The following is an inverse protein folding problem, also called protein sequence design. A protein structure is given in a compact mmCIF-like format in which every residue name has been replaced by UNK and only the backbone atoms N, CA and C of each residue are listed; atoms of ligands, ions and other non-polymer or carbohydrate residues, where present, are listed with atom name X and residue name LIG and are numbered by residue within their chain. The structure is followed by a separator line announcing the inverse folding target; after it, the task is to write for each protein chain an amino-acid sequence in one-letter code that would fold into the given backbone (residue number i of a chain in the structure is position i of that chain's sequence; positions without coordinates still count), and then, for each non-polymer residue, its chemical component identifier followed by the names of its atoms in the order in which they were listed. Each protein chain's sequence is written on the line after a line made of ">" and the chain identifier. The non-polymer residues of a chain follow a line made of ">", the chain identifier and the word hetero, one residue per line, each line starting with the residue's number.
data_IF_408565869194
#
_entry.id   IF_408565869194
#
_cell.length_a   1.000
_cell.length_b   1.000
_cell.length_c   1.000
_cell.angle_alpha   90.00
_cell.angle_beta   90.00
_cell.angle_gamma   90.00
#
_symmetry.space_group_name_H-M   'P 1'
#
loop_
_entity.id
_entity.type
_entity.pdbx_description
1 polymer ?
#
# COMPACT_ATOMS: atom_id res chain seq x y z
N UNK A 1 -1.86 10.89 9.28
CA UNK A 1 -0.77 9.78 8.96
C UNK A 1 -0.05 9.38 10.29
N UNK A 2 0.39 8.06 10.39
CA UNK A 2 1.34 7.28 10.94
C UNK A 2 0.18 6.32 11.76
N UNK A 3 0.81 5.76 12.81
CA UNK A 3 0.27 3.96 13.03
C UNK A 3 -0.46 4.76 14.58
N UNK A 4 -1.48 4.08 14.59
CA UNK A 4 -2.18 4.11 15.75
C UNK A 4 -1.93 3.11 16.76
N UNK A 5 -1.70 3.52 18.26
CA UNK A 5 -2.01 2.55 19.37
C UNK A 5 -2.36 1.48 19.51
N UNK A 6 -2.02 0.19 20.21
CA UNK A 6 -2.47 -0.95 19.95
C UNK A 6 -3.83 -0.96 21.40
N UNK A 7 -3.76 0.03 21.95
CA UNK A 7 -5.26 -0.10 22.67
C UNK A 7 -6.02 1.09 21.99
N UNK A 8 -5.87 1.71 21.22
CA UNK A 8 -7.00 2.64 20.61
C UNK A 8 -8.22 1.57 19.91
N UNK A 9 -7.56 0.56 18.97
CA UNK A 9 -8.83 -0.17 18.11
C UNK A 9 -7.97 -1.56 18.35
N UNK A 10 -7.68 -1.80 19.48
CA UNK A 10 -7.51 -3.61 20.34
C UNK A 10 -6.15 -4.35 19.65
N UNK A 11 -5.81 -3.62 18.67
CA UNK A 11 -5.04 -4.31 17.61
C UNK A 11 -3.84 -5.09 17.76
N UNK A 12 -3.46 -6.07 17.65
CA UNK A 12 -2.02 -6.72 18.00
C UNK A 12 -1.19 -6.82 17.35
N UNK A 13 -1.42 -6.16 16.07
CA UNK A 13 -0.05 -5.79 14.74
C UNK A 13 0.23 -4.33 15.26
N UNK A 14 -0.59 -3.20 15.93
CA UNK A 14 -0.22 -2.29 16.20
C UNK A 14 0.62 -1.89 16.92
N UNK A 15 1.85 -0.21 16.95
CA UNK A 15 2.88 -0.63 18.21
C UNK A 15 1.75 -0.49 19.24
N UNK A 16 2.68 -0.86 20.35
CA UNK A 16 1.97 -0.39 21.84
C UNK A 16 1.74 1.00 22.26
N UNK A 17 2.22 2.48 21.45
CA UNK A 17 2.06 3.40 21.20
C UNK A 17 2.16 3.71 20.39
N UNK A 18 0.96 4.60 19.92
CA UNK A 18 0.98 5.55 18.44
C UNK A 18 2.23 6.29 18.12
N UNK A 19 2.55 6.17 16.89
CA UNK A 19 3.70 6.66 16.05
C UNK A 19 3.51 7.79 14.50
N UNK A 20 4.33 8.09 14.04
CA UNK A 20 4.12 8.68 13.27
C UNK A 20 4.78 8.30 11.99
N UNK A 21 5.26 6.49 11.93
CA UNK A 21 5.87 5.82 11.06
C UNK A 21 4.56 5.75 10.21
N UNK A 22 4.82 5.58 8.95
CA UNK A 22 3.84 5.18 7.53
C UNK A 22 4.69 3.86 6.78
N UNK A 23 3.78 3.66 6.45
CA UNK A 23 4.57 2.26 5.36
C UNK A 23 4.86 3.22 3.84
N UNK A 24 6.85 3.10 3.37
CA UNK A 24 7.86 3.96 2.90
C UNK A 24 7.00 3.95 1.35
N UNK A 25 7.27 5.53 0.46
CA UNK A 25 7.28 5.39 -0.77
C UNK A 25 8.72 4.15 -2.07
N UNK A 26 7.99 3.08 -2.65
CA UNK A 26 9.37 2.34 -3.53
C UNK A 26 9.57 3.05 -4.49
N UNK A 27 10.71 3.02 -4.21
CA UNK A 27 11.56 3.36 -5.44
C UNK A 27 12.21 2.18 -6.36
N UNK A 28 11.45 1.29 -7.15
CA UNK A 28 11.99 0.50 -7.94
C UNK A 28 13.40 0.76 -9.17
N UNK A 29 14.16 0.05 -9.42
CA UNK A 29 15.06 -0.30 -10.43
C UNK A 29 15.26 -1.36 -10.29
N UNK A 30 16.14 -1.79 -12.03
CA UNK A 30 16.77 -2.68 -12.11
C UNK A 30 17.82 -2.51 -13.36
N UNK A 31 19.04 -3.12 -13.10
CA UNK A 31 20.48 -3.71 -13.85
C UNK A 31 19.71 -4.47 -15.13
N UNK A 32 20.99 -4.15 -16.12
CA UNK A 32 20.74 -5.25 -17.20
C UNK A 32 22.10 -5.78 -17.59
N UNK A 33 22.03 -6.89 -18.18
CA UNK A 33 23.32 -7.23 -18.71
C UNK A 33 23.99 -7.07 -20.06
N UNK A 34 24.36 -6.07 -19.93
CA UNK A 34 24.99 -5.27 -21.36
C UNK A 34 25.93 -6.48 -22.48
N UNK A 35 26.65 -7.42 -21.68
CA UNK A 35 27.31 -8.98 -22.64
C UNK A 35 28.63 -7.59 -22.89
N UNK A 36 28.51 -6.73 -22.24
CA UNK A 36 30.36 -6.03 -22.40
C UNK A 36 30.21 -5.15 -21.20
N UNK A 37 31.69 -4.81 -20.76
CA UNK A 37 31.64 -3.94 -19.86
C UNK A 37 31.08 -2.70 -19.64
N UNK A 38 30.65 -2.07 -18.80
CA UNK A 38 29.99 -0.62 -18.86
C UNK A 38 30.69 -0.05 -17.33
N UNK A 39 30.61 1.03 -17.86
CA UNK A 39 31.23 2.15 -16.45
C UNK A 39 29.98 2.60 -15.40
N UNK A 40 30.27 3.12 -14.43
CA UNK A 40 28.85 3.98 -14.19
C UNK A 40 30.27 5.03 -13.12
N UNK A 41 30.00 6.27 -13.02
CA UNK A 41 30.96 7.39 -12.47
C UNK A 41 30.92 6.96 -10.71
N UNK A 42 32.51 7.20 -10.46
CA UNK A 42 32.03 7.42 -8.82
C UNK A 42 31.33 8.39 -8.56
N UNK A 43 30.33 8.30 -7.57
CA UNK A 43 29.54 9.52 -6.67
C UNK A 43 29.95 9.78 -5.35
N UNK A 44 30.18 10.93 -5.48
CA UNK A 44 30.99 11.37 -4.43
C UNK A 44 29.63 12.45 -3.41
N UNK A 45 29.05 12.79 -4.04
CA UNK A 45 27.97 13.35 -3.44
C UNK A 45 26.67 12.49 -2.72
N UNK A 46 26.64 11.47 -2.74
CA UNK A 46 25.73 10.84 -2.46
C UNK A 46 25.69 9.47 -1.19
N UNK A 47 25.10 9.11 -1.06
CA UNK A 47 24.86 8.32 0.25
C UNK A 47 26.31 7.51 0.38
N UNK A 48 27.11 7.00 1.89
CA UNK A 48 28.34 6.59 2.06
C UNK A 48 28.27 5.30 2.34
N UNK A 49 28.41 4.78 0.79
CA UNK A 49 28.47 3.10 1.09
C UNK A 49 29.34 2.50 1.30
N UNK A 50 30.00 1.46 1.95
CA UNK A 50 31.23 0.34 2.59
C UNK A 50 30.78 -1.30 2.33
N UNK A 51 31.77 -1.75 2.14
CA UNK A 51 31.61 -3.03 2.53
C UNK A 51 30.76 -3.89 3.55
N UNK A 52 30.00 -3.12 4.63
CA UNK A 52 29.13 -3.68 5.86
C UNK A 52 28.05 -3.15 5.22
N UNK A 53 28.01 -1.66 4.40
CA UNK A 53 26.46 -1.33 4.23
C UNK A 53 25.84 -1.31 2.95
N UNK A 54 26.75 -1.47 2.25
CA UNK A 54 26.19 -1.76 0.48
C UNK A 54 25.07 -2.84 0.58
N UNK A 55 24.32 -2.99 -0.31
CA UNK A 55 23.28 -3.51 -0.99
C UNK A 55 23.45 -4.80 -2.35
N UNK A 56 24.17 -5.65 -2.21
CA UNK A 56 25.36 -6.43 -3.24
C UNK A 56 23.65 -6.86 -4.30
N UNK A 57 22.92 -6.36 -4.65
CA UNK A 57 21.89 -6.68 -5.54
C UNK A 57 21.92 -6.51 -6.93
N UNK A 58 21.11 -6.44 -7.71
CA UNK A 58 20.79 -6.18 -9.22
C UNK A 58 20.00 -5.28 -9.67
N UNK A 59 19.09 -4.98 -8.58
CA UNK A 59 17.40 -4.67 -8.40
C UNK A 59 17.35 -4.44 -7.52
N UNK A 60 16.51 -3.25 -7.14
CA UNK A 60 15.75 -2.91 -6.38
C UNK A 60 14.02 -3.44 -6.05
N UNK A 61 14.20 -4.58 -4.84
CA UNK A 61 12.24 -4.81 -4.61
C UNK A 61 11.41 -3.96 -4.19
N UNK A 62 10.43 -4.80 -3.57
CA UNK A 62 9.41 -3.94 -2.95
C UNK A 62 9.83 -3.99 -1.32
N UNK A 63 11.13 -3.99 -1.14
CA UNK A 63 11.92 -3.33 0.14
C UNK A 63 12.79 -2.05 -0.04
N UNK A 64 13.04 -1.69 -0.95
CA UNK A 64 13.72 -0.32 -1.70
C UNK A 64 12.52 1.03 -1.06
N UNK A 65 12.17 1.21 0.21
CA UNK A 65 11.40 2.19 0.43
C UNK A 65 11.95 3.56 1.43
N UNK A 66 11.72 4.29 1.09
CA UNK A 66 12.37 5.80 2.01
C UNK A 66 10.96 6.35 2.48
N UNK A 67 11.19 7.40 3.40
CA UNK A 67 10.60 8.15 3.46
C UNK A 67 9.48 7.45 4.49
N UNK A 68 9.73 6.60 5.41
CA UNK A 68 8.88 5.47 6.42
C UNK A 68 8.54 6.76 7.90
N UNK A 69 9.39 7.74 8.17
CA UNK A 69 8.78 8.65 8.61
C UNK A 69 9.23 9.98 8.47
N UNK A 70 8.68 10.02 6.82
CA UNK A 70 8.23 11.40 6.89
C UNK A 70 6.74 11.62 6.42
N UNK A 71 6.40 12.87 6.08
CA UNK A 71 4.78 13.32 5.37
C UNK A 71 5.21 13.04 3.81
N UNK A 72 4.48 11.83 3.40
CA UNK A 72 4.52 11.06 2.39
C UNK A 72 3.68 12.49 1.21
N UNK A 73 2.86 13.35 1.86
CA UNK A 73 2.44 14.71 0.56
C UNK A 73 3.15 15.73 0.65
N UNK A 74 3.50 16.31 1.34
CA UNK A 74 4.04 17.43 1.31
C UNK A 74 5.69 17.17 1.30
N UNK A 75 6.52 16.18 1.61
CA UNK A 75 8.03 15.29 1.72
C UNK A 75 8.01 14.97 0.18
N UNK A 76 7.15 14.39 -0.51
CA UNK A 76 7.20 13.42 -1.49
C UNK A 76 8.56 13.93 -2.66
N UNK A 77 8.72 14.99 -2.84
CA UNK A 77 9.91 15.03 -3.57
C UNK A 77 10.59 15.18 -3.30
N UNK A 78 11.50 15.02 -1.88
CA UNK A 78 12.10 15.06 -1.24
C UNK A 78 12.45 13.21 -0.38
N UNK A 79 11.54 12.17 -0.84
CA UNK A 79 11.01 11.01 -0.32
C UNK A 79 11.88 10.34 -1.64
N UNK A 80 11.19 10.82 -2.28
CA UNK A 80 11.82 10.28 -3.81
C UNK A 80 13.48 10.52 -4.28
N UNK A 81 13.39 11.89 -4.19
CA UNK A 81 15.22 12.48 -4.59
C UNK A 81 16.21 11.50 -3.39
N UNK A 82 15.89 11.34 -2.45
CA UNK A 82 16.51 10.54 -1.29
C UNK A 82 16.73 8.87 -1.66
N UNK A 83 15.64 8.28 -1.99
CA UNK A 83 15.39 7.21 -3.13
C UNK A 83 16.64 7.24 -3.72
N UNK A 84 16.58 7.93 -4.94
CA UNK A 84 17.17 8.48 -6.21
C UNK A 84 18.67 8.09 -5.65
N UNK A 85 19.08 9.12 -5.17
CA UNK A 85 20.24 9.27 -4.64
C UNK A 85 20.78 8.01 -3.68
N UNK A 86 20.18 7.32 -2.90
CA UNK A 86 20.67 5.63 -2.44
C UNK A 86 20.62 4.68 -3.84
N UNK A 87 20.15 4.58 -4.47
CA UNK A 87 20.29 3.72 -5.54
C UNK A 87 21.17 4.14 -6.13
N UNK A 88 21.50 5.42 -6.71
CA UNK A 88 22.87 5.77 -7.32
C UNK A 88 24.14 5.38 -7.31
N UNK A 89 23.67 5.70 -5.68
CA UNK A 89 25.43 5.72 -4.80
C UNK A 89 25.14 4.62 -4.43
N UNK A 90 24.82 3.41 -4.17
CA UNK A 90 24.84 2.17 -3.85
C UNK A 90 25.14 1.35 -5.10
N UNK A 91 24.63 1.98 -6.12
CA UNK A 91 25.52 1.36 -8.07
C UNK A 91 26.94 1.52 -8.21
N UNK A 92 26.88 2.82 -7.90
CA UNK A 92 28.17 3.42 -7.62
C UNK A 92 29.64 2.76 -7.22
N UNK A 93 28.99 2.62 -5.85
CA UNK A 93 29.46 1.95 -5.12
C UNK A 93 30.23 0.21 -5.55
N UNK A 94 29.15 -0.64 -5.66
CA UNK A 94 28.48 -1.93 -6.24
C UNK A 94 29.91 -1.94 -7.86
N UNK A 95 29.97 -1.04 -8.45
CA UNK A 95 30.49 -0.81 -10.00
C UNK A 95 31.81 -0.64 -9.32
N UNK A 96 32.40 0.18 -8.71
CA UNK A 96 33.35 1.10 -8.74
C UNK A 96 34.27 0.13 -7.46
N UNK A 97 34.08 0.18 -6.05
CA UNK A 97 34.38 -0.19 -4.91
C UNK A 97 33.87 -1.49 -4.15
N UNK A 98 33.63 -2.28 -4.25
CA UNK A 98 32.92 -3.68 -4.25
C UNK A 98 33.56 -4.95 -4.40
N UNK A 99 34.37 -5.25 -3.43
CA UNK A 99 35.08 -6.20 -3.72
C UNK A 99 34.72 -7.69 -4.65
N UNK A 100 33.80 -8.18 -4.62
CA UNK A 100 33.18 -8.48 -5.97
C UNK A 100 33.18 -7.72 -7.33
N UNK A 101 33.04 -6.63 -7.60
CA UNK A 101 32.66 -5.39 -8.40
C UNK A 101 32.72 -6.35 -10.03
N UNK A 102 33.76 -7.43 -10.13
CA UNK A 102 33.65 -7.98 -11.49
C UNK A 102 31.82 -8.54 -11.79
N UNK A 103 31.29 -8.79 -10.99
CA UNK A 103 29.88 -9.47 -10.89
C UNK A 103 28.98 -8.59 -11.64
N UNK A 104 29.60 -7.07 -11.24
CA UNK A 104 28.86 -5.57 -12.04
C UNK A 104 29.36 -5.37 -13.52
N UNK A 105 30.53 -5.99 -13.70
CA UNK A 105 31.14 -5.47 -14.61
C UNK A 105 30.83 -5.27 -15.94
N UNK A 106 29.54 -5.76 -16.38
CA UNK A 106 28.94 -5.99 -17.61
C UNK A 106 27.52 -5.57 -17.56
N UNK A 107 26.91 -5.00 -16.26
CA UNK A 107 25.97 -4.31 -15.75
C UNK A 107 25.47 -2.86 -15.85
N UNK A 108 24.64 -2.38 -16.51
CA UNK A 108 24.15 -1.34 -16.23
C UNK A 108 23.07 -0.97 -15.70
N UNK A 109 22.39 0.41 -15.01
CA UNK A 109 21.75 0.34 -15.15
C UNK A 109 20.82 0.77 -15.68
N UNK A 110 19.78 -0.10 -16.16
CA UNK A 110 18.45 0.16 -17.31
C UNK A 110 17.19 0.92 -17.06
N UNK A 111 16.83 0.82 -15.79
CA UNK A 111 15.45 1.61 -15.61
C UNK A 111 15.76 2.00 -13.93
N UNK A 112 15.28 3.23 -13.52
CA UNK A 112 15.08 3.43 -11.75
C UNK A 112 13.54 4.38 -12.14
N UNK A 113 12.85 3.85 -11.18
CA UNK A 113 11.79 4.51 -11.18
C UNK A 113 11.43 6.00 -10.36
N UNK A 114 11.01 7.02 -11.55
CA UNK A 114 11.34 8.39 -11.33
C UNK A 114 10.19 8.64 -10.50
N UNK A 115 8.88 8.10 -10.00
CA UNK A 115 7.94 8.73 -10.08
C UNK A 115 7.53 7.56 -8.46
N UNK A 116 7.95 7.90 -7.01
CA UNK A 116 7.77 7.25 -5.90
C UNK A 116 6.62 6.06 -5.82
N UNK A 117 6.56 5.05 -5.81
CA UNK A 117 5.40 4.41 -5.28
C UNK A 117 4.68 4.17 -3.98
N UNK A 118 4.05 5.29 -3.56
CA UNK A 118 3.75 5.98 -2.46
C UNK A 118 2.27 4.47 -2.08
N UNK A 119 2.38 4.02 -0.93
CA UNK A 119 2.02 2.79 -0.30
C UNK A 119 0.66 3.67 1.04
N UNK A 120 1.45 4.19 1.31
CA UNK A 120 0.12 5.36 2.30
C UNK A 120 0.43 6.68 2.16
N UNK A 121 -0.44 7.26 3.17
CA UNK A 121 -0.39 8.95 3.57
C UNK A 121 -1.60 9.26 4.37
N UNK A 122 -2.46 10.22 3.84
CA UNK A 122 -3.63 10.59 4.85
C UNK A 122 -4.94 9.45 5.02
N UNK A 123 -5.12 8.48 5.95
CA UNK A 123 -6.38 8.23 6.16
C UNK A 123 -7.52 9.48 6.43
N UNK A 124 -8.64 8.94 5.39
CA UNK A 124 -9.47 10.10 6.06
C UNK A 124 -10.66 8.80 6.87
N UNK A 125 -11.23 10.00 7.80
CA UNK A 125 -11.96 9.04 8.52
C UNK A 125 -13.65 9.09 8.03
N UNK A 126 -13.93 8.14 8.03
CA UNK A 126 -15.39 7.83 7.48
C UNK A 126 -16.21 7.41 8.85
N UNK A 127 -17.65 6.87 8.96
CA UNK A 127 -18.57 6.60 9.59
C UNK A 127 -18.23 5.35 10.28
N UNK A 128 -17.76 4.63 9.40
CA UNK A 128 -16.62 3.21 10.26
C UNK A 128 -15.31 3.71 9.56
N UNK A 129 -14.31 3.07 10.86
CA UNK A 129 -12.76 2.81 10.34
C UNK A 129 -12.99 1.09 10.84
N UNK A 130 -12.40 0.91 9.45
CA UNK A 130 -11.81 -0.80 9.22
C UNK A 130 -10.54 -1.08 10.31
N UNK A 131 -10.78 -2.25 10.89
CA UNK A 131 -9.87 -2.62 11.89
C UNK A 131 -9.22 -3.99 11.83
N UNK A 132 -8.04 -4.01 12.34
CA UNK A 132 -7.68 -5.73 12.52
C UNK A 132 -8.91 -6.93 13.01
N UNK A 133 -9.64 -5.89 14.00
CA UNK A 133 -11.01 -6.82 14.23
C UNK A 133 -11.65 -6.98 13.53
N UNK A 134 -12.29 -6.32 12.52
CA UNK A 134 -13.15 -6.52 11.45
C UNK A 134 -12.35 -7.85 10.55
N UNK A 135 -11.03 -8.04 10.32
CA UNK A 135 -10.40 -8.60 9.26
C UNK A 135 -10.24 -10.33 10.00
N UNK A 136 -9.94 -10.03 11.78
CA UNK A 136 -9.51 -11.48 11.99
C UNK A 136 -11.16 -11.92 12.61
N UNK A 137 -11.87 -11.27 13.24
CA UNK A 137 -13.71 -11.71 13.32
C UNK A 137 -14.24 -12.05 12.04
N UNK A 138 -13.79 -11.38 10.53
CA UNK A 138 -14.78 -11.70 9.83
C UNK A 138 -15.96 -10.72 10.01
N UNK A 139 -15.92 -10.18 10.45
CA UNK A 139 -16.86 -9.11 10.67
C UNK A 139 -18.34 -9.02 9.61
N UNK A 140 -19.39 -9.20 9.89
CA UNK A 140 -20.72 -9.32 8.99
C UNK A 140 -21.43 -7.47 8.80
N UNK A 141 -21.15 -6.84 7.95
CA UNK A 141 -21.72 -5.48 7.44
C UNK A 141 -22.59 -5.76 7.03
N UNK A 142 -23.78 -4.89 7.15
CA UNK A 142 -25.15 -4.84 6.84
C UNK A 142 -24.84 -3.86 5.40
N UNK A 143 -23.74 -3.13 5.09
CA UNK A 143 -23.80 -2.23 4.09
C UNK A 143 -22.44 -2.79 3.35
N UNK A 144 -22.27 -3.91 3.89
CA UNK A 144 -20.84 -4.86 2.92
C UNK A 144 -20.93 -4.25 1.50
N UNK A 145 -19.61 -4.03 0.99
CA UNK A 145 -19.52 -3.41 -0.41
C UNK A 145 -18.85 -4.49 -1.26
N UNK A 146 -17.66 -3.92 -0.97
CA UNK A 146 -16.87 -5.00 -2.02
C UNK A 146 -15.56 -6.08 -0.93
N UNK A 147 -15.49 -6.97 -1.67
CA UNK A 147 -14.66 -8.08 -1.04
C UNK A 147 -12.64 -7.86 -1.09
N UNK A 148 -12.21 -8.01 0.06
CA UNK A 148 -10.73 -8.06 -0.23
C UNK A 148 -10.08 -9.49 0.22
N UNK A 149 -9.33 -9.97 -0.63
CA UNK A 149 -8.41 -11.16 -0.32
C UNK A 149 -7.01 -11.31 0.51
N UNK A 150 -6.29 -9.84 0.26
CA UNK A 150 -5.45 -9.47 0.08
C UNK A 150 -4.78 -9.79 2.02
N UNK A 151 -3.60 -10.17 2.04
CA UNK A 151 -3.29 -10.50 3.23
C UNK A 151 -2.68 -9.25 4.42
N UNK A 152 -2.44 -8.96 5.30
CA UNK A 152 -2.53 -7.82 6.27
C UNK A 152 -1.15 -7.70 5.63
N UNK A 153 -0.37 -7.08 4.80
CA UNK A 153 1.12 -6.53 4.50
C UNK A 153 1.43 -5.36 4.94
N UNK A 154 2.16 -5.56 6.44
CA UNK A 154 2.87 -4.43 6.81
C UNK A 154 4.13 -4.25 6.49
N UNK A 155 4.83 -2.73 6.63
CA UNK A 155 5.86 -2.20 6.01
C UNK A 155 6.38 -1.45 7.33
N UNK A 156 7.83 -2.03 7.74
CA UNK A 156 8.15 -1.23 8.72
C UNK A 156 10.12 -0.46 8.60
N UNK A 157 10.59 0.14 9.07
CA UNK A 157 12.20 0.31 8.99
C UNK A 157 12.76 -0.90 9.32
N UNK A 158 13.90 -0.96 8.40
CA UNK A 158 14.30 -2.90 8.47
C UNK A 158 15.45 -2.28 9.88
N UNK A 159 15.87 -3.32 10.77
CA UNK A 159 16.22 -2.88 11.97
C UNK A 159 17.68 -2.54 11.58
N UNK A 160 18.66 -3.44 10.73
CA UNK A 160 19.76 -2.96 10.29
C UNK A 160 20.24 -2.14 9.62
N UNK A 161 19.67 -1.79 8.57
CA UNK A 161 19.13 -0.49 7.92
C UNK A 161 18.92 1.11 8.57
N UNK A 162 18.23 0.77 9.94
CA UNK A 162 17.64 1.84 10.97
C UNK A 162 19.31 2.01 12.01
N UNK A 163 19.94 1.04 11.99
CA UNK A 163 21.11 1.29 13.04
C UNK A 163 21.85 1.96 11.98
N UNK A 164 22.05 1.69 10.41
CA UNK A 164 22.92 2.01 9.61
C UNK A 164 22.90 3.46 9.21
N UNK A 165 21.46 3.65 9.08
CA UNK A 165 20.87 5.36 8.35
C UNK A 165 19.77 5.83 8.92
N UNK A 166 20.26 6.29 10.73
CA UNK A 166 19.04 6.63 11.41
C UNK A 166 18.64 8.19 10.68
N UNK A 167 17.07 7.79 11.01
CA UNK A 167 15.63 9.07 10.10
C UNK A 167 15.98 9.11 8.49
N UNK A 168 17.07 7.69 7.99
CA UNK A 168 17.42 7.97 6.49
C UNK A 168 17.42 6.60 5.86
N UNK A 169 16.47 6.05 6.74
CA UNK A 169 16.23 4.25 6.06
C UNK A 169 15.39 3.81 4.83
N UNK A 170 16.01 3.26 3.82
CA UNK A 170 15.62 3.07 2.45
C UNK A 170 15.28 1.43 2.18
N UNK A 171 15.17 0.79 3.25
CA UNK A 171 14.94 -0.54 3.57
C UNK A 171 14.14 -1.12 4.27
N UNK A 172 12.70 -1.30 4.15
CA UNK A 172 11.57 -2.11 4.95
C UNK A 172 12.19 -4.00 5.11
N UNK A 173 11.57 -3.80 6.38
CA UNK A 173 11.23 -5.33 6.50
C UNK A 173 9.57 -5.86 6.54
N UNK A 174 8.98 -6.63 6.67
CA UNK A 174 7.57 -6.66 6.55
C UNK A 174 7.31 -7.63 6.52
N UNK A 175 5.93 -7.48 7.45
CA UNK A 175 5.17 -8.91 8.09
C UNK A 175 4.19 -8.70 7.37
N UNK A 176 4.02 -10.50 6.69
CA UNK A 176 2.53 -10.62 6.31
C UNK A 176 2.02 -11.88 6.89
N UNK A 177 0.67 -11.03 7.58
CA UNK A 177 -0.31 -12.36 7.91
C UNK A 177 -1.88 -12.95 7.02
N UNK A 178 -1.52 -13.79 6.93
CA UNK A 178 -2.97 -14.13 5.67
C UNK A 178 -4.05 -14.16 6.53
N UNK A 179 -5.33 -13.78 5.68
CA UNK A 179 -6.20 -13.27 5.83
C UNK A 179 -8.09 -14.75 5.78
N UNK A 180 -9.15 -14.54 6.00
CA UNK A 180 -9.49 -15.31 5.17
C UNK A 180 -10.30 -13.82 4.38
N UNK A 181 -11.03 -14.41 3.01
CA UNK A 181 -12.06 -13.23 2.51
C UNK A 181 -12.79 -12.61 3.08
N UNK A 182 -12.82 -10.88 3.57
CA UNK A 182 -14.05 -10.30 4.14
C UNK A 182 -14.16 -9.25 3.30
N UNK A 183 -15.82 -8.92 3.82
CA UNK A 183 -16.41 -7.84 3.16
C UNK A 183 -15.55 -6.24 4.05
N UNK A 184 -15.46 -5.06 3.11
CA UNK A 184 -15.26 -3.69 3.22
C UNK A 184 -16.71 -2.93 3.37
N UNK A 185 -16.91 -1.97 4.88
CA UNK A 185 -18.22 -1.57 4.75
C UNK A 185 -18.02 -0.72 4.22
N UNK A 186 -19.43 0.17 3.08
CA UNK A 186 -19.72 1.06 2.19
C UNK A 186 -19.23 2.35 3.62
N UNK A 187 -19.39 2.79 4.45
CA UNK A 187 -19.54 3.17 5.84
C UNK A 187 -17.64 3.56 5.72
N UNK A 188 -17.02 2.75 4.87
CA UNK A 188 -15.26 3.41 5.08
C UNK A 188 -14.74 4.23 3.92
N UNK A 189 -16.11 4.43 2.94
CA UNK A 189 -15.97 5.18 1.26
C UNK A 189 -16.27 6.54 1.60
N UNK A 190 -16.73 7.50 2.08
CA UNK A 190 -17.06 8.25 2.33
C UNK A 190 -16.69 9.07 3.62
N UNK A 191 -16.57 10.65 3.88
CA UNK A 191 -15.85 11.65 4.67
C UNK A 191 -16.95 11.43 5.97
N UNK A 192 -17.00 10.94 7.11
CA UNK A 192 -17.60 11.87 8.30
C UNK A 192 -17.68 13.04 8.50
N UNK A 193 -17.17 14.39 7.58
CA UNK A 193 -17.04 15.55 8.34
C UNK A 193 -16.82 16.50 6.77
N UNK A 194 -16.87 16.03 5.65
CA UNK A 194 -17.01 16.37 4.52
C UNK A 194 -18.33 15.88 3.67
N UNK A 195 -19.63 16.42 3.73
CA UNK A 195 -21.15 15.70 3.44
C UNK A 195 -20.60 15.65 2.20
N UNK A 196 -20.00 16.11 1.04
CA UNK A 196 -19.75 15.82 -0.61
C UNK A 196 -18.72 15.01 -1.16
N UNK A 197 -17.76 14.20 -0.14
CA UNK A 197 -16.76 13.62 0.03
C UNK A 197 -16.52 12.09 -0.08
N UNK A 198 -16.46 11.05 -1.45
CA UNK A 198 -16.14 9.99 -1.19
C UNK A 198 -14.84 9.74 -1.46
N UNK A 199 -14.09 8.38 -0.92
CA UNK A 199 -13.07 8.28 -0.60
C UNK A 199 -12.83 6.47 -1.21
N UNK A 200 -11.70 6.84 -2.43
CA UNK A 200 -11.89 5.31 -3.19
C UNK A 200 -10.41 5.66 -3.42
N UNK A 201 -9.70 4.44 -2.38
CA UNK A 201 -8.37 4.28 -2.24
C UNK A 201 -7.79 4.34 -1.28
N UNK A 202 -6.37 4.34 -1.29
CA UNK A 202 -5.14 4.48 -0.02
C UNK A 202 -6.32 5.82 1.05
N UNK A 203 -6.69 6.45 0.73
CA UNK A 203 -7.45 7.18 1.76
C UNK A 203 -8.63 6.97 2.76
N UNK A 204 -8.79 5.75 2.15
CA UNK A 204 -10.33 5.29 2.96
C UNK A 204 -9.88 5.32 4.61
N UNK A 205 -11.43 5.31 5.33
CA UNK A 205 -11.42 5.03 6.63
C UNK A 205 -10.92 3.61 6.69
N UNK A 206 -9.84 3.54 7.43
CA UNK A 206 -9.37 2.29 8.23
C UNK A 206 -8.24 2.94 8.66
N UNK A 207 -7.71 1.82 9.65
CA UNK A 207 -5.97 1.52 10.64
C UNK A 207 -4.93 1.47 9.95
N UNK A 208 -4.24 1.78 10.44
CA UNK A 208 -2.54 1.42 9.56
C UNK A 208 -2.54 -0.17 8.90
N UNK A 209 -3.13 -0.69 10.64
CA UNK A 209 -2.69 -2.37 10.56
C UNK A 209 -3.87 -2.52 9.03
N UNK A 210 -5.00 -2.35 9.09
CA UNK A 210 -5.96 -2.58 7.78
C UNK A 210 -5.76 -2.38 6.44
N UNK A 211 -4.88 -0.93 6.58
CA UNK A 211 -4.48 -0.72 5.21
C UNK A 211 -3.74 -1.53 5.15
N UNK A 212 -3.20 -2.61 5.58
CA UNK A 212 -2.37 -3.62 4.70
C UNK A 212 -3.00 -4.55 3.83
N UNK A 213 -4.29 -4.98 4.31
CA UNK A 213 -5.38 -5.77 3.36
C UNK A 213 -5.89 -4.72 1.93
N UNK A 214 -6.38 -3.74 1.98
CA UNK A 214 -7.22 -2.59 1.17
C UNK A 214 -6.13 -1.75 -0.08
N UNK A 215 -5.27 -1.47 0.23
CA UNK A 215 -4.09 -1.03 -0.23
C UNK A 215 -3.94 -1.36 -1.77
N UNK A 216 -3.82 -2.41 -2.11
CA UNK A 216 -3.49 -3.24 -3.78
C UNK A 216 -4.48 -2.49 -4.62
N UNK A 217 -3.59 -2.41 -5.73
CA UNK A 217 -4.31 -1.93 -6.95
C UNK A 217 -5.81 -2.73 -7.13
N UNK A 218 -6.49 -3.87 -7.29
CA UNK A 218 -7.22 -4.69 -7.63
C UNK A 218 -8.45 -4.46 -6.66
N UNK A 219 -8.29 -4.31 -5.60
CA UNK A 219 -9.19 -3.86 -4.08
C UNK A 219 -9.25 -2.37 -4.20
N UNK A 220 -8.62 -1.08 -4.43
CA UNK A 220 -8.74 -0.04 -4.61
C UNK A 220 -9.74 0.53 -5.85
N UNK A 221 -9.51 -0.69 -7.04
CA UNK A 221 -10.30 -0.18 -8.14
C UNK A 221 -11.49 -0.86 -7.82
N UNK A 222 -12.30 -1.98 -7.07
CA UNK A 222 -13.37 -2.08 -6.53
C UNK A 222 -13.57 -1.10 -5.89
N UNK A 223 -13.21 -0.29 -4.95
CA UNK A 223 -14.01 1.07 -4.55
C UNK A 223 -14.21 2.01 -5.08
N UNK A 224 -13.22 1.94 -6.12
CA UNK A 224 -13.65 3.18 -7.34
C UNK A 224 -15.11 2.52 -7.99
N UNK A 225 -15.24 1.63 -8.25
CA UNK A 225 -16.56 0.86 -8.72
C UNK A 225 -18.11 1.24 -7.50
N UNK A 226 -17.77 0.87 -6.63
CA UNK A 226 -18.26 1.11 -5.40
C UNK A 226 -18.69 2.65 -5.11
N UNK A 227 -17.97 3.65 -4.98
CA UNK A 227 -18.01 4.72 -5.35
C UNK A 227 -18.53 5.64 -5.96
N UNK A 228 -18.29 4.98 -7.72
CA UNK A 228 -19.23 4.94 -8.89
C UNK A 228 -20.41 5.16 -8.40
N UNK A 229 -21.13 4.04 -8.70
CA UNK A 229 -22.80 3.37 -8.45
C UNK A 229 -23.17 4.66 -7.15
N UNK A 230 -22.23 4.59 -6.41
CA UNK A 230 -23.22 5.37 -5.04
C UNK A 230 -22.90 7.20 -5.75
N UNK A 231 -22.19 7.48 -6.17
CA UNK A 231 -22.21 8.66 -6.75
C UNK A 231 -23.22 9.38 -7.85
N UNK A 232 -23.59 7.86 -8.55
CA UNK A 232 -24.60 8.18 -9.55
C UNK A 232 -26.00 7.68 -8.55
N UNK A 233 -26.16 7.48 -7.84
CA UNK A 233 -27.17 7.49 -6.74
C UNK A 233 -27.15 9.04 -5.79
N UNK A 234 -26.19 9.39 -5.46
CA UNK A 234 -26.46 11.08 -5.11
C UNK A 234 -26.93 11.52 -6.13
N UNK A 235 -26.12 11.55 -7.62
CA UNK A 235 -26.80 12.60 -8.54
C UNK A 235 -28.74 12.05 -8.83
N UNK A 236 -28.49 10.88 -8.50
CA UNK A 236 -30.09 10.50 -9.19
C UNK A 236 -31.10 10.96 -8.31
N UNK A 237 -31.10 11.18 -6.70
CA UNK A 237 -31.87 11.23 -5.66
C UNK A 237 -31.62 12.66 -5.34
N UNK A 238 -30.30 13.60 -5.62
CA UNK A 238 -29.62 14.41 -5.44
C UNK A 238 -29.54 14.66 -3.40
N UNK A 239 -28.82 13.79 -3.51
CA UNK A 239 -28.62 13.65 -2.03
C UNK A 239 -26.81 13.26 -1.61
N UNK A 240 -26.40 13.42 -0.37
CA UNK A 240 -25.02 13.35 -0.13
C UNK A 240 -24.75 11.61 -0.05
N UNK A 241 -23.34 11.76 -0.07
CA UNK A 241 -22.79 9.64 0.17
C UNK A 241 -23.61 9.72 1.39
N UNK A 242 -23.77 9.85 2.66
CA UNK A 242 -24.15 9.44 4.05
C UNK A 242 -25.57 8.71 3.46
N UNK A 243 -26.30 9.46 2.84
CA UNK A 243 -27.94 9.31 2.55
C UNK A 243 -27.68 8.41 1.92
N UNK A 244 -26.99 7.56 1.06
CA UNK A 244 -27.23 6.48 0.51
C UNK A 244 -26.68 5.13 1.30
N UNK A 245 -26.17 5.29 2.63
CA UNK A 245 -26.24 4.25 3.16
C UNK A 245 -27.43 4.34 4.52
N UNK A 246 -28.27 5.32 4.72
CA UNK A 246 -29.27 5.60 5.10
C UNK A 246 -30.68 5.32 4.50
N UNK A 247 -30.98 5.54 3.17
CA UNK A 247 -31.89 5.35 2.64
C UNK A 247 -31.76 4.85 1.19
N UNK A 248 -31.10 4.77 0.83
CA UNK A 248 -30.64 4.03 -0.63
C UNK A 248 -29.72 2.75 -0.83
N UNK A 249 -29.58 2.37 0.21
CA UNK A 249 -28.37 1.16 0.46
C UNK A 249 -28.80 -0.08 -0.02
N UNK A 250 -30.09 -0.35 -0.32
CA UNK A 250 -30.56 -1.53 -0.91
C UNK A 250 -30.36 -1.12 -2.11
N UNK A 251 -30.61 -0.53 -3.15
CA UNK A 251 -30.49 -0.23 -4.62
C UNK A 251 -28.90 -0.06 -4.54
N UNK A 252 -28.23 0.30 -4.17
CA UNK A 252 -27.03 0.34 -4.08
C UNK A 252 -26.36 -1.06 -4.21
N UNK A 253 -26.78 -2.05 -3.50
CA UNK A 253 -26.40 -2.99 -3.48
C UNK A 253 -26.93 -3.95 -4.39
N UNK A 254 -28.12 -3.51 -5.29
CA UNK A 254 -28.36 -4.00 -6.39
C UNK A 254 -27.78 -3.65 -7.53
N UNK A 255 -27.26 -2.62 -7.81
CA UNK A 255 -26.04 -2.11 -8.63
C UNK A 255 -24.47 -2.72 -8.23
N UNK A 256 -24.40 -2.92 -7.75
CA UNK A 256 -22.93 -3.54 -7.23
C UNK A 256 -23.30 -5.43 -7.43
N UNK A 257 -24.70 -5.71 -7.23
CA UNK A 257 -24.80 -7.22 -7.69
C UNK A 257 -24.66 -6.98 -9.19
N UNK A 258 -25.52 -6.47 -9.91
CA UNK A 258 -25.66 -6.17 -11.51
C UNK A 258 -24.13 -5.92 -12.10
N UNK A 259 -23.47 -5.65 -11.54
CA UNK A 259 -22.40 -5.18 -11.99
C UNK A 259 -21.85 -3.79 -12.89
N UNK A 260 -20.82 -3.75 -13.33
CA UNK A 260 -20.72 -2.99 -14.55
C UNK A 260 -21.00 -3.67 -16.03
N UNK A 261 -21.38 -4.47 -16.17
CA UNK A 261 -21.96 -5.20 -17.20
C UNK A 261 -20.56 -5.64 -18.26
N UNK A 262 -20.55 -5.98 -19.20
CA UNK A 262 -19.87 -7.19 -19.89
C UNK A 262 -17.97 -6.06 -19.73
N UNK A 263 -17.40 -6.77 -19.24
CA UNK A 263 -15.47 -6.21 -19.25
C UNK A 263 -15.59 -6.89 -19.99
N UNK A 264 -14.07 -6.55 -21.01
CA UNK A 264 -12.99 -7.59 -21.39
C UNK A 264 -12.32 -8.26 -20.72
N UNK A 265 -12.22 -8.32 -19.74
CA UNK A 265 -10.84 -9.00 -18.45
C UNK A 265 -12.18 -9.74 -17.52
N UNK A 266 -12.16 -10.94 -17.68
CA UNK A 266 -13.37 -11.56 -16.55
C UNK A 266 -12.72 -11.01 -15.16
N UNK A 267 -14.38 -10.50 -14.68
CA UNK A 267 -14.56 -9.96 -13.07
C UNK A 267 -14.32 -11.54 -12.72
N UNK A 268 -14.06 -12.07 -11.34
CA UNK A 268 -13.69 -12.94 -10.50
C UNK A 268 -14.28 -12.31 -8.98
N UNK A 269 -14.77 -10.56 -8.95
CA UNK A 269 -15.45 -10.17 -7.93
C UNK A 269 -16.48 -10.79 -7.36
N UNK A 270 -16.97 -11.05 -6.30
CA UNK A 270 -17.93 -11.38 -5.61
C UNK A 270 -18.28 -10.58 -4.31
N UNK A 271 -19.21 -9.76 -4.41
CA UNK A 271 -20.02 -8.87 -2.82
C UNK A 271 -20.09 -10.19 -2.41
N UNK A 272 -19.51 -9.72 -1.01
CA UNK A 272 -19.91 -10.61 -0.01
C UNK A 272 -21.21 -10.98 1.04
N UNK A 273 -21.53 -11.64 1.44
CA UNK A 273 -22.82 -12.16 1.49
C UNK A 273 -22.44 -11.85 3.08
N UNK A 274 -22.86 -11.18 4.49
CA UNK A 274 -22.84 -11.54 5.48
C UNK A 274 -22.56 -12.78 6.26
N UNK A 275 -21.63 -13.34 7.07
CA UNK A 275 -21.82 -14.60 7.33
C UNK A 275 -21.02 -15.30 6.70
N UNK A 276 -20.85 -15.43 5.40
CA UNK A 276 -20.20 -16.65 4.17
C UNK A 276 -18.66 -16.16 4.34
N UNK A 277 -17.90 -16.91 4.91
CA UNK A 277 -16.72 -17.57 4.26
C UNK A 277 -16.38 -17.52 2.86
N UNK A 278 -15.49 -16.63 1.89
CA UNK A 278 -15.54 -16.59 0.13
C UNK A 278 -14.85 -17.88 -0.04
N UNK A 279 -15.05 -18.96 -0.54
CA UNK A 279 -14.35 -19.73 -1.33
C UNK A 279 -13.89 -19.21 -2.24
N UNK A 280 -12.83 -18.70 -2.41
CA UNK A 280 -11.88 -17.84 -3.99
C UNK A 280 -11.06 -19.16 -4.45
N UNK A 281 -11.33 -19.50 -5.52
CA UNK A 281 -10.44 -20.59 -5.90
C UNK A 281 -9.15 -20.46 -6.31
N UNK A 282 -7.98 -20.72 -6.03
CA UNK A 282 -6.68 -20.43 -5.94
C UNK A 282 -6.42 -18.86 -5.24
N UNK A 283 -7.32 -18.81 -4.11
CA UNK A 283 -7.16 -17.75 -3.17
C UNK A 283 -5.90 -18.56 -2.16
N UNK A 284 -4.62 -17.71 -2.58
CA UNK A 284 -3.24 -18.35 -1.71
C UNK A 284 -3.39 -18.26 0.27
N UNK A 285 -4.30 -19.19 0.35
CA UNK A 285 -4.78 -20.06 1.83
C UNK A 285 -3.32 -21.01 1.52
N UNK A 286 -2.37 -20.55 2.09
CA UNK A 286 -1.96 -21.50 2.87
C UNK A 286 -2.08 -21.99 4.53
N UNK A 287 -2.13 -23.46 4.70
CA UNK A 287 -2.31 -22.97 6.10
C UNK A 287 -1.32 -23.01 7.36
#
# INVERSE_FOLDING_TARGET
>A
MGREGRDEYGESLAPEQPDSLVMGASIQWYSKDMKKKTSFPHFEYGVRFDAENCEPVTMGEWKWETGMNRNQVSEAERVRDYGLLVIYSNWSYLKNHYKDHKKYANRSLDWVAYVSGKRESRRLLGDYVLSQDDIDKNVAHEDASFTTTWSIDLHFPDSVNSVRFPGNEFKSATVHRWIHPYAVPYRCLYSRNVDNLFMAGRNMSCTHVALGTVRVMRTTGMMGEVVGMAAGLCHKYSVEPRDIYHHHLSELKQLMQAGLGKRDVPDNQRFNEPNKLLEVPGAYIKP
#
